data_IF_924640661306
#
_entry.id   IF_924640661306
#
_cell.length_a   1.000
_cell.length_b   1.000
_cell.length_c   1.000
_cell.angle_alpha   90.00
_cell.angle_beta   90.00
_cell.angle_gamma   90.00
#
_symmetry.space_group_name_H-M   'P 1'
#
loop_
_entity.id
_entity.type
_entity.pdbx_description
1 polymer ?
#
# COMPACT_ATOMS: atom_id res chain seq x y z
N UNK A 1 -6.17 -31.72 -4.40
CA UNK A 1 -7.06 -31.51 -5.04
C UNK A 1 -6.07 -30.87 -6.76
N UNK A 2 -5.80 -32.14 -7.63
CA UNK A 2 -4.81 -31.58 -8.89
C UNK A 2 -5.51 -30.96 -9.42
N UNK A 3 -5.40 -29.47 -9.68
CA UNK A 3 -5.94 -29.05 -10.98
C UNK A 3 -4.74 -29.16 -12.12
N UNK A 4 -5.81 -30.01 -13.65
CA UNK A 4 -4.65 -30.24 -15.06
C UNK A 4 -4.64 -28.88 -15.19
N UNK A 5 -3.74 -28.74 -16.50
CA UNK A 5 -3.37 -27.27 -16.70
C UNK A 5 -4.49 -26.47 -17.73
N UNK A 6 -5.20 -27.32 -18.71
CA UNK A 6 -6.51 -26.57 -18.81
C UNK A 6 -7.53 -25.98 -18.34
N UNK A 7 -8.00 -27.12 -16.66
CA UNK A 7 -8.50 -25.98 -16.11
C UNK A 7 -8.06 -25.27 -15.16
N UNK A 8 -6.77 -24.91 -15.22
CA UNK A 8 -5.92 -23.67 -14.01
C UNK A 8 -6.36 -22.37 -14.77
N UNK A 9 -6.38 -22.63 -16.12
CA UNK A 9 -6.90 -20.89 -16.47
C UNK A 9 -7.67 -20.75 -15.94
N UNK A 10 -9.24 -21.06 -16.06
CA UNK A 10 -10.56 -20.83 -15.78
C UNK A 10 -10.65 -20.80 -14.47
N UNK A 11 -10.07 -22.08 -13.31
CA UNK A 11 -10.22 -21.35 -12.44
C UNK A 11 -9.23 -20.20 -12.08
N UNK A 12 -8.20 -19.80 -12.11
CA UNK A 12 -7.72 -18.54 -11.72
C UNK A 12 -8.77 -17.33 -12.27
N UNK A 13 -8.97 -17.31 -13.64
CA UNK A 13 -10.34 -16.23 -14.07
C UNK A 13 -11.13 -16.03 -13.30
N UNK A 14 -12.10 -17.55 -12.75
CA UNK A 14 -12.92 -17.39 -11.85
C UNK A 14 -12.70 -16.74 -10.62
N UNK A 15 -11.49 -17.29 -10.00
CA UNK A 15 -10.89 -16.68 -8.88
C UNK A 15 -10.59 -14.68 -9.30
N UNK A 16 -10.20 -14.46 -10.41
CA UNK A 16 -9.66 -12.85 -10.35
C UNK A 16 -11.65 -12.26 -10.79
N UNK A 17 -12.27 -13.18 -11.34
CA UNK A 17 -13.82 -12.41 -11.15
C UNK A 17 -14.60 -12.88 -9.75
N UNK A 18 -14.03 -13.53 -9.18
CA UNK A 18 -14.64 -13.42 -7.57
C UNK A 18 -13.73 -12.12 -6.57
N UNK A 19 -12.82 -12.00 -7.05
CA UNK A 19 -12.27 -11.27 -6.05
C UNK A 19 -11.87 -9.68 -6.19
N UNK A 20 -12.04 -9.55 -7.54
CA UNK A 20 -11.78 -8.39 -8.33
C UNK A 20 -13.71 -7.49 -8.25
N UNK A 21 -13.77 -7.52 -7.00
CA UNK A 21 -15.07 -6.25 -7.15
C UNK A 21 -15.29 -5.32 -6.16
N UNK A 22 -15.63 -4.15 -5.83
CA UNK A 22 -15.74 -3.62 -5.06
C UNK A 22 -16.21 -3.78 -3.46
N UNK A 23 -16.82 -5.00 -3.12
CA UNK A 23 -16.88 -5.62 -2.27
C UNK A 23 -15.74 -6.07 -1.27
N UNK A 24 -14.79 -6.07 -2.36
CA UNK A 24 -13.81 -7.05 -1.83
C UNK A 24 -12.52 -5.58 -1.36
N UNK A 25 -13.02 -4.55 -1.74
CA UNK A 25 -11.98 -3.19 -1.34
C UNK A 25 -11.67 -3.03 -0.18
N UNK A 26 -13.06 -2.81 0.80
CA UNK A 26 -13.56 -2.19 2.12
C UNK A 26 -11.77 -3.54 3.18
N UNK A 27 -11.73 -4.18 2.96
CA UNK A 27 -11.06 -5.56 3.90
C UNK A 27 -9.70 -5.69 3.22
N UNK A 28 -9.29 -5.36 1.77
CA UNK A 28 -8.15 -5.63 1.16
C UNK A 28 -7.22 -4.14 1.15
N UNK A 29 -6.04 -4.40 0.98
CA UNK A 29 -4.97 -3.10 0.79
C UNK A 29 -5.35 -2.12 0.02
N UNK A 30 -6.24 -2.64 -1.25
CA UNK A 30 -6.81 -1.85 -1.87
C UNK A 30 -7.11 -0.24 -1.62
N UNK A 31 -8.15 -0.62 -0.33
CA UNK A 31 -8.86 0.43 0.38
C UNK A 31 -7.85 1.67 0.23
N UNK A 32 -6.47 1.60 0.54
CA UNK A 32 -5.68 2.75 0.93
C UNK A 32 -5.99 3.57 -0.22
N UNK A 33 -5.47 3.22 -1.33
CA UNK A 33 -5.33 3.73 -2.20
C UNK A 33 -6.69 4.81 -3.28
N UNK A 34 -7.73 4.30 -2.28
CA UNK A 34 -8.76 4.51 -2.44
C UNK A 34 -9.38 6.07 -1.90
N UNK A 35 -8.53 5.69 -0.71
CA UNK A 35 -8.91 7.04 0.29
C UNK A 35 -8.47 8.44 -0.17
N UNK A 36 -7.49 8.65 -1.22
CA UNK A 36 -7.46 9.35 -1.99
C UNK A 36 -8.00 9.96 -3.46
N UNK A 37 -8.13 11.31 -3.82
CA UNK A 37 -8.96 11.76 -5.17
C UNK A 37 -7.81 12.24 -6.35
N UNK A 38 -6.64 12.93 -5.50
CA UNK A 38 -5.32 12.92 -6.20
C UNK A 38 -4.27 11.70 -7.19
N UNK A 39 -4.02 12.17 -8.39
CA UNK A 39 -3.92 10.81 -8.69
C UNK A 39 -2.21 10.34 -8.23
N UNK A 40 -1.32 10.95 -7.88
CA UNK A 40 -0.11 11.29 -7.41
C UNK A 40 -0.52 10.50 -5.62
N UNK A 41 -1.41 11.17 -5.21
CA UNK A 41 -1.55 10.45 -3.83
C UNK A 41 -2.28 8.70 -3.74
N UNK A 42 -2.67 8.63 -4.94
CA UNK A 42 -3.00 7.13 -5.25
C UNK A 42 -2.39 6.39 -5.72
N UNK A 43 -1.19 6.91 -6.17
CA UNK A 43 -0.36 5.93 -6.77
C UNK A 43 0.85 5.81 -6.22
N UNK A 44 1.12 7.21 -5.06
CA UNK A 44 2.14 6.69 -3.95
C UNK A 44 1.84 5.86 -3.05
N UNK A 45 0.06 6.34 -2.68
CA UNK A 45 -0.63 4.96 -1.37
C UNK A 45 -0.26 3.64 -1.86
N UNK A 46 -0.97 3.80 -3.24
CA UNK A 46 -0.91 2.42 -3.89
C UNK A 46 0.51 1.87 -3.80
N UNK A 47 1.54 2.25 -4.13
CA UNK A 47 3.04 1.81 -3.95
C UNK A 47 3.22 1.06 -2.64
N UNK A 48 3.16 1.90 -1.84
CA UNK A 48 3.32 1.63 -0.30
C UNK A 48 2.37 0.51 -0.02
N UNK A 49 0.69 0.63 -0.31
CA UNK A 49 0.48 -0.30 0.18
C UNK A 49 0.42 -2.18 -0.53
N UNK A 50 1.02 -1.75 -1.79
CA UNK A 50 1.51 -2.90 -2.79
C UNK A 50 2.77 -3.35 -2.17
N UNK A 51 4.16 -2.59 -1.62
CA UNK A 51 5.32 -2.82 -0.89
C UNK A 51 4.96 -3.30 0.52
N UNK A 52 3.74 -3.47 1.52
CA UNK A 52 3.34 -3.97 2.70
C UNK A 52 2.49 -5.36 2.43
N UNK A 53 2.32 -5.69 1.33
CA UNK A 53 0.74 -6.84 1.06
C UNK A 53 1.40 -8.06 1.25
N UNK A 54 2.46 -8.10 2.36
CA UNK A 54 2.61 -9.62 3.08
C UNK A 54 2.30 -9.59 4.71
N UNK A 55 1.35 -10.44 4.80
CA UNK A 55 1.02 -10.49 6.33
C UNK A 55 -0.60 -10.38 6.07
N UNK A 56 -0.97 -10.00 7.47
CA UNK A 56 -2.43 -9.33 8.01
C UNK A 56 -2.99 -8.60 7.24
N UNK A 57 -4.13 -8.36 6.62
CA UNK A 57 -5.13 -7.54 5.80
C UNK A 57 -4.85 -6.14 7.10
N UNK A 58 -5.57 -6.66 7.92
CA UNK A 58 -5.90 -5.51 9.15
C UNK A 58 -4.40 -4.79 9.46
N UNK A 59 -3.69 -5.35 9.69
CA UNK A 59 -1.77 -4.83 9.81
C UNK A 59 -1.20 -4.17 8.85
N UNK A 60 -1.63 -4.62 7.59
CA UNK A 60 -1.34 -4.17 6.61
C UNK A 60 -1.70 -2.31 5.83
N UNK A 61 -3.17 -2.35 6.41
CA UNK A 61 -3.89 -1.13 5.87
C UNK A 61 -3.44 -0.19 7.07
N UNK A 62 -3.69 -0.73 8.73
CA UNK A 62 -3.59 -0.08 9.74
C UNK A 62 -2.10 0.49 9.25
N UNK A 63 -1.05 0.39 8.48
CA UNK A 63 0.57 0.79 8.89
C UNK A 63 0.40 1.25 7.33
N UNK A 64 0.00 1.54 6.13
CA UNK A 64 -0.68 2.20 5.71
C UNK A 64 -0.85 3.89 5.85
N UNK A 65 -1.95 3.45 6.33
CA UNK A 65 -2.90 4.84 6.79
C UNK A 65 -1.90 5.68 8.47
N UNK A 66 -1.30 4.57 8.99
CA UNK A 66 -0.43 5.37 9.69
C UNK A 66 1.31 6.09 8.84
N UNK A 67 1.06 5.21 8.02
CA UNK A 67 2.13 5.82 6.91
C UNK A 67 1.47 7.27 6.35
N UNK A 68 0.43 7.49 5.85
CA UNK A 68 -0.69 8.59 5.06
C UNK A 68 -0.25 9.49 6.36
N UNK A 69 -1.03 9.20 7.90
CA UNK A 69 -0.86 10.16 8.68
C UNK A 69 0.75 11.30 8.95
N UNK A 70 1.73 10.43 8.63
CA UNK A 70 3.01 11.11 8.80
C UNK A 70 3.54 11.90 7.39
N UNK A 71 2.59 11.48 6.32
CA UNK A 71 3.05 12.54 5.30
C UNK A 71 1.67 13.33 5.37
N UNK A 72 1.46 13.50 6.63
CA UNK A 72 0.14 14.57 6.91
C UNK A 72 -1.14 14.46 5.89
N UNK A 73 -1.47 13.78 5.45
CA UNK A 73 -2.45 12.89 4.71
C UNK A 73 -2.35 13.81 3.33
N UNK A 74 -1.18 14.15 2.96
CA UNK A 74 -0.58 14.93 1.36
C UNK A 74 0.37 14.03 0.76
N UNK A 75 0.41 12.28 0.95
CA UNK A 75 1.42 12.21 -0.04
C UNK A 75 2.13 12.54 -0.90
N UNK A 76 1.66 13.19 -1.83
CA UNK A 76 2.22 13.34 -3.04
C UNK A 76 3.54 15.14 -2.64
N UNK A 77 2.82 16.15 -1.71
CA UNK A 77 3.10 17.45 -1.22
C UNK A 77 4.13 17.07 -0.56
N UNK A 78 4.34 15.72 0.53
CA UNK A 78 5.11 15.41 1.42
C UNK A 78 5.94 14.88 0.46
N UNK A 79 6.31 14.22 -0.41
CA UNK A 79 7.16 13.63 -1.61
C UNK A 79 8.20 15.19 -1.65
N UNK A 80 7.38 15.88 -2.31
CA UNK A 80 7.89 16.51 -3.45
C UNK A 80 8.69 17.81 -2.45
N UNK A 81 8.11 18.12 -1.28
CA UNK A 81 8.14 19.47 -0.42
C UNK A 81 8.39 19.45 0.99
N UNK A 82 9.09 18.11 1.12
CA UNK A 82 9.47 17.65 2.89
C UNK A 82 10.91 18.38 3.38
N UNK A 83 10.71 18.41 4.07
CA UNK A 83 12.40 19.65 4.26
C UNK A 83 12.75 18.26 5.62
N UNK A 84 14.07 18.27 6.02
CA UNK A 84 14.77 17.81 7.33
C UNK A 84 13.85 17.42 8.45
N UNK A 85 13.38 18.33 8.84
CA UNK A 85 12.54 18.57 9.84
C UNK A 85 11.25 17.79 9.97
N UNK A 86 10.56 17.53 8.18
CA UNK A 86 9.31 16.61 7.97
C UNK A 86 9.97 14.69 8.12
N UNK A 87 11.00 14.62 7.79
CA UNK A 87 11.66 13.27 7.61
C UNK A 87 11.57 12.66 9.48
N UNK A 88 11.74 13.55 10.41
CA UNK A 88 11.83 13.19 11.44
C UNK A 88 10.62 11.91 11.91
N UNK A 89 9.55 12.97 10.80
CA UNK A 89 7.88 11.89 11.43
C UNK A 89 7.82 10.55 10.91
N UNK A 90 8.81 10.32 10.27
CA UNK A 90 8.84 8.89 9.28
C UNK A 90 9.84 8.21 10.61
N UNK A 91 10.72 8.56 11.57
CA UNK A 91 11.56 8.06 12.37
C UNK A 91 10.71 6.77 13.20
N UNK A 92 11.25 5.70 13.37
CA UNK A 92 10.60 4.32 14.10
C UNK A 92 9.17 3.81 13.50
N UNK A 93 8.91 3.93 12.32
CA UNK A 93 7.97 3.72 11.85
C UNK A 93 8.38 2.17 11.03
N UNK A 94 7.94 0.98 11.63
CA UNK A 94 8.12 -0.39 10.94
C UNK A 94 6.67 -1.21 10.75
N UNK A 95 7.21 -2.15 9.37
CA UNK A 95 6.05 -2.72 8.64
C UNK A 95 7.21 -4.09 8.59
N UNK A 96 7.18 -5.19 9.97
CA UNK A 96 8.13 -6.79 9.35
C UNK A 96 8.99 -6.36 9.11
N UNK A 97 9.76 -6.80 8.07
CA UNK A 97 11.40 -6.09 7.70
C UNK A 97 11.47 -4.64 7.08
N UNK A 98 10.32 -4.42 6.82
CA UNK A 98 10.73 -2.63 6.15
C UNK A 98 10.60 -1.21 7.71
N UNK A 99 11.60 -0.64 7.76
CA UNK A 99 11.52 -0.08 8.62
C UNK A 99 11.93 1.43 8.37
N UNK A 100 12.60 2.04 9.04
CA UNK A 100 12.51 3.61 9.01
C UNK A 100 13.63 4.13 7.89
N UNK A 101 14.51 3.57 8.20
CA UNK A 101 15.33 3.29 7.51
C UNK A 101 15.07 3.36 5.38
N UNK A 102 15.02 1.90 5.14
CA UNK A 102 13.98 1.58 3.90
C UNK A 102 12.87 2.99 3.49
N UNK A 103 11.69 3.47 4.50
CA UNK A 103 11.14 4.04 4.67
C UNK A 103 11.84 5.49 3.54
N UNK A 104 12.58 6.49 4.42
CA UNK A 104 13.47 7.55 4.28
C UNK A 104 14.22 7.11 2.64
N UNK A 105 14.61 6.10 2.38
CA UNK A 105 14.96 6.05 1.26
C UNK A 105 14.16 5.80 -0.17
N UNK A 106 13.59 5.35 0.37
CA UNK A 106 11.68 5.13 -0.54
C UNK A 106 11.34 6.47 -0.99
N UNK A 107 11.35 7.56 0.11
CA UNK A 107 10.82 9.27 -0.14
C UNK A 107 11.86 9.56 -0.78
N UNK A 108 13.24 9.71 -0.58
CA UNK A 108 14.41 10.34 -1.20
C UNK A 108 14.42 9.80 -2.55
N UNK A 109 13.98 8.80 -3.25
CA UNK A 109 14.26 8.19 -4.55
C UNK A 109 12.58 8.55 -5.60
N UNK A 110 11.60 8.90 -4.77
CA UNK A 110 10.00 9.23 -4.97
C UNK A 110 10.25 10.41 -5.61
#
# INVERSE_FOLDING_TARGET
MLILQKNLKDFLDRKADFYNRTSFIENDPIFVPHQFTLKQDIEIMGFFAATFAWGQRKTIIQKSMELARRFDGKPHEFILHHSESDLKQLLGFRHRTFNDTDLLWFVDFL
#
